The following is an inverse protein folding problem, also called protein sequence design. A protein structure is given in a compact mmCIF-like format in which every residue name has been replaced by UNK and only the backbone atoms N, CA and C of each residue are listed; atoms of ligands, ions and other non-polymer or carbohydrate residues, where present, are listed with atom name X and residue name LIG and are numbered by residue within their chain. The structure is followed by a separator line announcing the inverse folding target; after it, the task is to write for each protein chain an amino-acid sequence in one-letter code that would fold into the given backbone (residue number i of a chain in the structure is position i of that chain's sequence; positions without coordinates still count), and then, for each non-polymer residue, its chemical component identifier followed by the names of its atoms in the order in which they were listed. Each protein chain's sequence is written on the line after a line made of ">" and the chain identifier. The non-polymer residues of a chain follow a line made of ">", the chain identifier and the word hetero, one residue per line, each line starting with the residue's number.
data_IF_761392033620
#
_entry.id   IF_761392033620
#
_cell.length_a   1.000
_cell.length_b   1.000
_cell.length_c   1.000
_cell.angle_alpha   90.00
_cell.angle_beta   90.00
_cell.angle_gamma   90.00
#
_symmetry.space_group_name_H-M   'P 1'
#
loop_
_entity.id
_entity.type
_entity.pdbx_description
1 polymer ?
#
# COMPACT_ATOMS: atom_id res chain seq x y z
N UNK A 1 -7.47 -20.12 12.78
CA UNK A 1 -7.10 -19.66 11.28
C UNK A 1 -6.20 -18.64 11.20
N UNK A 2 -5.03 -18.85 10.88
CA UNK A 2 -3.76 -17.95 10.56
C UNK A 2 -3.24 -17.75 9.25
N UNK A 3 -2.35 -17.05 8.30
CA UNK A 3 -2.29 -17.04 7.08
C UNK A 3 -1.13 -18.04 6.86
N UNK A 4 -0.44 -18.97 7.50
CA UNK A 4 -0.03 -19.49 6.99
C UNK A 4 -0.73 -20.92 6.86
N UNK A 5 -1.62 -21.28 7.73
CA UNK A 5 -2.95 -22.69 7.43
C UNK A 5 -3.66 -22.02 6.33
N UNK A 6 -4.03 -20.92 5.59
CA UNK A 6 -4.40 -20.48 4.45
C UNK A 6 -3.80 -20.58 3.53
N UNK A 7 -2.55 -20.22 3.84
CA UNK A 7 -1.44 -20.52 2.32
C UNK A 7 -0.98 -21.88 2.32
N UNK A 8 -1.16 -22.88 2.94
CA UNK A 8 -0.60 -24.62 2.78
C UNK A 8 -2.16 -25.07 2.66
N UNK A 9 -3.39 -24.56 2.54
CA UNK A 9 -3.85 -24.86 1.96
C UNK A 9 -4.31 -24.63 0.41
N UNK A 10 -4.28 -23.31 0.04
CA UNK A 10 -4.21 -22.60 -1.12
C UNK A 10 -3.24 -23.23 -1.85
N UNK A 11 -2.19 -24.00 -1.28
CA UNK A 11 -1.14 -24.91 -1.59
C UNK A 11 -1.09 -25.99 -2.06
N UNK A 12 -2.26 -26.54 -1.93
CA UNK A 12 -3.04 -27.74 -2.56
C UNK A 12 -3.82 -27.35 -3.54
N UNK A 13 -3.71 -26.85 -3.95
CA UNK A 13 -4.31 -26.59 -5.46
C UNK A 13 -3.63 -26.81 -6.87
N UNK A 14 -4.11 -27.71 -7.75
CA UNK A 14 -2.96 -27.91 -8.78
C UNK A 14 -3.19 -26.50 -9.38
N UNK A 15 -2.34 -26.26 -10.23
CA UNK A 15 -1.75 -25.26 -11.55
C UNK A 15 -3.18 -24.58 -11.84
N UNK A 16 -3.60 -25.28 -12.19
CA UNK A 16 -5.08 -25.14 -13.40
C UNK A 16 -6.17 -24.89 -12.90
N UNK A 17 -6.42 -25.24 -11.31
CA UNK A 17 -7.25 -24.75 -10.01
C UNK A 17 -6.55 -23.64 -10.01
N UNK A 18 -6.02 -23.05 -9.82
CA UNK A 18 -5.21 -21.91 -8.98
C UNK A 18 -5.68 -21.20 -10.26
N UNK A 19 -5.07 -20.76 -11.58
CA UNK A 19 -5.23 -20.48 -12.64
C UNK A 19 -6.80 -19.53 -12.67
N UNK A 20 -7.37 -20.89 -12.87
CA UNK A 20 -9.29 -20.42 -13.04
C UNK A 20 -9.78 -19.51 -11.86
N UNK A 21 -9.16 -19.96 -10.70
CA UNK A 21 -9.91 -19.11 -9.94
C UNK A 21 -9.05 -18.21 -9.40
N UNK A 22 -7.68 -17.85 -9.37
CA UNK A 22 -7.30 -16.47 -9.72
C UNK A 22 -8.21 -15.49 -10.85
N UNK A 23 -8.51 -16.15 -12.10
CA UNK A 23 -9.04 -15.41 -13.44
C UNK A 23 -10.52 -15.52 -12.77
N UNK A 24 -11.10 -16.49 -12.20
CA UNK A 24 -12.79 -15.65 -11.47
C UNK A 24 -12.35 -14.43 -10.57
N UNK A 25 -11.87 -14.74 -9.68
CA UNK A 25 -11.62 -13.73 -8.20
C UNK A 25 -11.16 -12.68 -8.84
N UNK A 26 -10.42 -12.35 -10.09
CA UNK A 26 -9.89 -10.71 -9.99
C UNK A 26 -11.25 -10.11 -10.87
N UNK A 27 -12.19 -11.42 -11.39
CA UNK A 27 -13.34 -10.34 -11.72
C UNK A 27 -14.60 -9.76 -10.64
N UNK A 28 -14.11 -10.04 -9.02
CA UNK A 28 -14.99 -9.93 -8.18
C UNK A 28 -14.04 -9.44 -6.80
N UNK A 29 -14.55 -7.96 -6.68
CA UNK A 29 -13.87 -7.37 -5.15
C UNK A 29 -14.57 -8.52 -4.06
N UNK A 30 -13.34 -8.23 -3.15
CA UNK A 30 -13.59 -9.47 -1.94
C UNK A 30 -15.23 -9.24 -0.92
N UNK A 31 -15.46 -7.47 -0.87
CA UNK A 31 -16.48 -7.33 -0.08
C UNK A 31 -17.82 -7.65 -0.77
N UNK A 32 -17.54 -8.09 -2.16
CA UNK A 32 -18.81 -8.24 -2.97
C UNK A 32 -19.16 -9.91 -2.75
N UNK A 33 -18.22 -10.75 -2.80
CA UNK A 33 -17.82 -12.01 -2.55
C UNK A 33 -18.37 -12.54 -1.35
N UNK A 34 -17.72 -12.00 -0.02
CA UNK A 34 -17.87 -11.95 1.35
C UNK A 34 -19.89 -11.54 1.41
N UNK A 35 -20.36 -11.05 1.19
CA UNK A 35 -21.67 -10.63 1.02
C UNK A 35 -22.18 -11.72 0.47
N UNK A 36 -21.76 -12.17 -0.55
CA UNK A 36 -22.55 -13.09 -1.55
C UNK A 36 -22.67 -14.99 -0.56
N UNK A 37 -21.24 -14.65 -0.02
CA UNK A 37 -20.97 -16.19 0.93
C UNK A 37 -22.27 -15.61 1.89
N UNK A 38 -22.26 -14.88 2.75
CA UNK A 38 -22.84 -14.66 3.91
C UNK A 38 -24.62 -15.07 3.44
N UNK A 39 -25.11 -14.50 2.15
CA UNK A 39 -26.53 -14.71 1.61
C UNK A 39 -26.59 -16.63 1.38
N UNK A 40 -25.50 -16.62 0.55
CA UNK A 40 -25.98 -18.27 0.28
C UNK A 40 -25.90 -18.94 2.08
N UNK A 41 -24.60 -18.80 2.65
CA UNK A 41 -24.81 -19.37 4.20
C UNK A 41 -26.04 -19.13 4.96
N UNK A 42 -26.76 -17.76 4.43
CA UNK A 42 -28.38 -17.85 4.96
C UNK A 42 -29.59 -18.45 4.75
N UNK A 43 -29.17 -18.81 3.85
CA UNK A 43 -30.01 -19.71 2.43
C UNK A 43 -29.66 -21.01 2.93
N UNK A 44 -28.71 -21.31 3.03
CA UNK A 44 -28.41 -22.70 3.93
C UNK A 44 -28.72 -23.05 5.24
N UNK A 45 -29.00 -22.07 6.09
CA UNK A 45 -30.04 -22.49 7.25
C UNK A 45 -31.31 -22.67 7.45
N UNK A 46 -31.50 -22.55 6.18
CA UNK A 46 -33.47 -23.30 5.91
C UNK A 46 -33.54 -24.36 4.98
N UNK A 47 -32.63 -23.98 4.00
CA UNK A 47 -32.55 -25.27 2.78
C UNK A 47 -31.66 -26.09 1.98
N UNK A 48 -30.79 -26.25 3.44
CA UNK A 48 -29.54 -26.79 3.49
C UNK A 48 -30.08 -28.64 3.08
N UNK A 49 -30.86 -29.12 3.79
CA UNK A 49 -31.49 -30.84 3.34
C UNK A 49 -31.68 -31.23 1.76
N UNK A 50 -32.26 -30.45 0.79
CA UNK A 50 -32.89 -29.67 -0.02
C UNK A 50 -31.48 -29.78 -1.34
N UNK A 51 -30.76 -28.92 -0.64
CA UNK A 51 -29.36 -28.66 -1.34
C UNK A 51 -28.31 -30.22 -1.17
N UNK A 52 -28.35 -30.59 -0.38
CA UNK A 52 -27.35 -31.55 -0.17
C UNK A 52 -27.56 -32.94 -1.20
N UNK A 53 -28.76 -33.31 -1.31
CA UNK A 53 -29.36 -34.39 -2.55
C UNK A 53 -29.15 -34.03 -3.35
N UNK A 54 -28.41 -32.43 -4.12
CA UNK A 54 -28.66 -32.45 -5.28
C UNK A 54 -27.31 -31.55 -5.78
N UNK A 55 -26.45 -31.89 -5.17
CA UNK A 55 -24.65 -31.55 -5.43
C UNK A 55 -24.45 -30.58 -4.63
N UNK A 56 -24.72 -30.05 -3.51
CA UNK A 56 -24.30 -28.74 -2.68
C UNK A 56 -24.17 -29.82 -1.05
N UNK A 57 -23.18 -30.99 -1.09
CA UNK A 57 -23.37 -31.53 0.06
C UNK A 57 -22.42 -30.86 1.52
N UNK A 58 -22.10 -31.22 2.68
CA UNK A 58 -21.79 -30.26 4.01
C UNK A 58 -20.39 -29.90 3.59
N UNK A 59 -19.33 -31.09 2.88
CA UNK A 59 -18.19 -30.75 2.25
C UNK A 59 -17.82 -28.84 1.42
N UNK A 60 -19.06 -28.90 0.86
CA UNK A 60 -19.10 -27.61 -0.09
C UNK A 60 -19.23 -26.08 0.88
N UNK A 61 -20.60 -26.77 2.26
CA UNK A 61 -20.91 -25.31 2.86
C UNK A 61 -19.77 -25.17 4.07
N UNK A 62 -18.94 -26.32 4.42
CA UNK A 62 -17.61 -25.99 5.06
C UNK A 62 -16.63 -25.25 4.43
N UNK A 63 -16.65 -25.90 2.81
CA UNK A 63 -15.62 -25.11 2.27
C UNK A 63 -15.65 -23.66 2.31
N UNK A 64 -16.70 -23.16 1.84
CA UNK A 64 -17.60 -21.81 1.80
C UNK A 64 -17.71 -21.61 3.21
N UNK A 65 -17.48 -21.72 3.83
CA UNK A 65 -17.04 -20.98 5.67
C UNK A 65 -16.08 -20.63 5.89
N UNK A 66 -15.21 -21.41 5.63
CA UNK A 66 -13.56 -21.62 5.25
C UNK A 66 -13.16 -20.23 4.61
N UNK A 67 -13.49 -20.59 3.03
CA UNK A 67 -13.61 -19.15 2.21
C UNK A 67 -13.89 -17.92 2.74
N UNK A 68 -15.13 -17.74 3.39
CA UNK A 68 -15.68 -16.47 4.09
C UNK A 68 -14.54 -16.17 5.22
N UNK A 69 -13.97 -17.08 6.22
CA UNK A 69 -13.33 -16.78 6.75
C UNK A 69 -12.02 -16.58 6.88
N UNK A 70 -11.22 -16.57 5.76
CA UNK A 70 -10.06 -16.35 5.44
C UNK A 70 -9.76 -15.69 4.51
N UNK A 71 -10.89 -14.85 4.21
CA UNK A 71 -11.15 -13.17 3.85
C UNK A 71 -10.87 -12.61 4.50
N UNK A 72 -11.60 -12.56 5.91
CA UNK A 72 -11.50 -11.81 6.90
C UNK A 72 -10.30 -11.70 7.78
N UNK A 73 -9.44 -12.86 7.41
CA UNK A 73 -8.07 -12.80 8.49
C UNK A 73 -7.23 -12.35 7.38
N UNK A 74 -6.95 -12.48 5.86
CA UNK A 74 -6.48 -12.06 4.72
C UNK A 74 -6.89 -10.48 4.52
N UNK A 75 -7.89 -9.94 4.84
CA UNK A 75 -8.02 -8.60 5.00
C UNK A 75 -8.02 -7.71 6.41
N UNK A 76 -8.29 -8.42 7.26
CA UNK A 76 -7.53 -7.84 8.42
C UNK A 76 -6.20 -7.82 8.76
N UNK A 77 -5.37 -8.25 7.77
CA UNK A 77 -3.79 -7.41 7.95
C UNK A 77 -3.98 -5.85 7.08
N UNK A 78 -5.20 -5.84 6.04
CA UNK A 78 -5.01 -4.24 5.40
C UNK A 78 -5.44 -3.65 6.21
N UNK A 79 -6.18 -3.43 7.04
CA UNK A 79 -6.74 -2.40 7.50
C UNK A 79 -5.70 -1.24 8.66
N UNK A 80 -5.00 -2.46 8.86
CA UNK A 80 -3.39 -2.17 9.90
C UNK A 80 -2.38 -1.18 8.75
N UNK A 81 -2.51 -2.31 7.63
CA UNK A 81 -1.29 -1.49 6.41
C UNK A 81 -2.32 -0.07 5.80
N UNK A 82 -3.36 0.10 5.50
CA UNK A 82 -4.15 1.26 5.32
C UNK A 82 -3.70 2.38 6.49
N UNK A 83 -4.07 1.67 7.76
CA UNK A 83 -3.99 3.16 8.60
C UNK A 83 -2.38 3.50 8.56
N UNK A 84 -1.28 2.59 8.43
CA UNK A 84 0.13 2.58 8.59
C UNK A 84 0.26 3.74 7.69
N UNK A 85 -0.44 3.06 6.53
CA UNK A 85 0.02 4.24 5.29
C UNK A 85 -0.30 5.85 5.09
N UNK A 86 -1.39 5.39 6.04
CA UNK A 86 -2.26 6.83 5.75
C UNK A 86 -1.28 7.79 7.37
N UNK A 87 -1.20 7.25 7.76
CA UNK A 87 0.01 8.18 9.42
C UNK A 87 1.30 8.08 8.68
N UNK A 88 1.85 7.32 8.01
CA UNK A 88 3.04 7.53 7.01
C UNK A 88 2.93 8.88 6.13
N UNK A 89 2.08 8.48 5.60
CA UNK A 89 1.97 9.41 4.15
C UNK A 89 1.81 10.96 4.31
N UNK A 90 1.05 11.03 5.62
CA UNK A 90 0.64 12.29 6.67
C UNK A 90 2.30 13.23 7.10
N UNK A 91 2.53 11.94 8.02
CA UNK A 91 4.08 12.14 8.73
C UNK A 91 5.37 12.66 7.16
N UNK A 92 5.10 11.55 6.03
CA UNK A 92 5.96 12.43 4.86
C UNK A 92 5.46 13.76 4.50
N UNK A 93 4.41 13.92 4.31
CA UNK A 93 4.12 15.28 4.17
C UNK A 93 4.75 16.01 4.84
N UNK A 94 4.57 16.28 5.80
CA UNK A 94 5.11 17.07 7.34
C UNK A 94 6.21 17.27 7.09
N UNK A 95 7.08 16.06 7.25
CA UNK A 95 8.27 16.02 6.62
C UNK A 95 8.86 17.01 5.61
N UNK A 96 8.18 16.89 4.87
CA UNK A 96 8.19 17.66 3.58
C UNK A 96 8.37 18.84 3.85
N UNK A 97 7.40 18.99 4.33
CA UNK A 97 6.80 20.85 4.83
C UNK A 97 8.34 21.47 5.55
N UNK A 98 8.53 20.73 6.31
CA UNK A 98 9.53 21.16 7.06
C UNK A 98 10.69 21.41 6.67
N UNK A 99 11.28 20.27 5.66
CA UNK A 99 12.77 20.48 4.78
C UNK A 99 12.43 21.38 3.38
N UNK A 100 11.54 21.47 3.39
CA UNK A 100 11.16 23.05 2.25
C UNK A 100 11.46 24.05 2.81
N UNK A 101 11.39 24.16 3.91
CA UNK A 101 11.11 25.75 5.19
C UNK A 101 13.40 25.50 5.47
N UNK A 102 13.38 24.69 5.79
CA UNK A 102 14.91 24.05 6.04
C UNK A 102 15.60 24.76 4.92
N UNK A 103 15.18 24.03 3.83
CA UNK A 103 15.87 24.48 2.55
C UNK A 103 15.84 25.90 1.79
N UNK A 104 14.99 26.56 2.62
CA UNK A 104 14.59 27.80 2.07
C UNK A 104 16.17 29.07 3.33
N UNK A 105 15.54 28.97 4.28
CA UNK A 105 16.77 29.42 5.70
C UNK A 105 18.23 28.96 4.77
N UNK A 106 18.55 27.51 4.84
CA UNK A 106 19.68 26.86 3.96
C UNK A 106 20.17 28.38 2.85
N UNK A 107 19.27 27.84 2.34
CA UNK A 107 19.53 28.92 0.57
C UNK A 107 20.16 30.60 1.00
N UNK A 108 19.30 31.51 1.99
CA UNK A 108 19.41 32.38 2.77
C UNK A 108 20.78 32.40 3.04
N UNK A 109 21.57 31.71 4.03
CA UNK A 109 22.80 31.79 4.18
C UNK A 109 24.16 31.09 3.75
N UNK A 110 23.69 30.25 3.02
CA UNK A 110 24.44 29.57 1.67
C UNK A 110 25.19 31.00 0.63
N UNK A 111 24.18 31.76 0.26
CA UNK A 111 23.98 33.48 -0.63
C UNK A 111 24.81 34.14 0.06
N UNK A 112 24.49 34.37 1.39
CA UNK A 112 25.64 35.12 2.11
C UNK A 112 26.66 34.61 2.15
N UNK A 113 27.32 33.32 2.54
CA UNK A 113 28.48 32.48 2.34
C UNK A 113 29.40 32.77 1.00
N UNK A 114 28.15 33.04 -0.44
CA UNK A 114 28.70 32.85 -1.23
C UNK A 114 29.34 34.53 -1.80
N UNK A 115 28.55 35.55 -1.16
CA UNK A 115 28.69 36.83 -0.63
C UNK A 115 30.24 36.98 -0.34
N UNK A 116 30.56 36.28 0.96
CA UNK A 116 31.86 36.61 1.80
C UNK A 116 32.77 35.87 0.88
N UNK A 117 32.53 35.28 0.16
CA UNK A 117 33.54 34.23 -0.55
C UNK A 117 34.31 35.47 -1.88
N UNK A 118 33.07 35.64 -2.54
CA UNK A 118 33.21 36.73 -3.53
C UNK A 118 34.13 37.96 -3.37
N UNK A 119 34.34 38.59 -1.97
CA UNK A 119 34.96 39.57 -1.53
C UNK A 119 36.39 39.43 -1.22
N UNK A 120 37.08 37.93 -1.83
CA UNK A 120 38.40 37.62 -1.39
C UNK A 120 38.90 37.63 -3.06
N UNK A 121 38.86 38.43 -4.05
CA UNK A 121 38.88 38.68 -5.32
C UNK A 121 40.53 37.52 -5.78
N UNK A 122 41.14 38.27 -4.94
CA UNK A 122 42.77 37.75 -4.52
C UNK A 122 42.85 36.41 -4.60
N UNK A 123 41.68 35.58 -4.10
CA UNK A 123 42.16 34.51 -3.32
C UNK A 123 41.03 33.21 -4.52
N UNK A 124 41.77 32.79 -5.61
CA UNK A 124 41.32 31.74 -7.00
C UNK A 124 40.62 30.66 -5.77
N UNK A 125 41.39 30.27 -5.11
CA UNK A 125 39.87 29.00 -4.36
C UNK A 125 39.19 29.29 -4.00
N UNK A 126 38.92 30.30 -3.11
CA UNK A 126 37.65 31.07 -2.27
C UNK A 126 36.46 31.36 -3.61
N UNK A 127 37.87 31.97 -5.20
CA UNK A 127 36.40 32.51 -6.36
C UNK A 127 35.87 31.29 -6.78
N UNK A 128 36.98 29.90 -6.83
CA UNK A 128 35.92 28.72 -7.58
C UNK A 128 35.03 28.02 -6.09
N UNK A 129 35.13 28.70 -5.28
CA UNK A 129 34.04 27.70 -3.82
C UNK A 129 32.97 28.51 -4.05
N UNK A 130 33.13 30.09 -4.44
CA UNK A 130 31.84 30.77 -4.38
C UNK A 130 31.26 30.14 -5.42
N UNK A 131 31.73 30.08 -6.98
CA UNK A 131 30.66 29.58 -7.72
C UNK A 131 30.13 28.18 -8.00
N UNK A 132 30.91 27.50 -7.27
CA UNK A 132 30.26 25.99 -6.44
C UNK A 132 29.22 25.98 -5.54
N UNK A 133 29.04 27.28 -4.64
CA UNK A 133 27.76 27.23 -3.97
C UNK A 133 26.69 28.19 -4.97
N UNK A 134 27.11 28.82 -5.41
CA UNK A 134 26.11 29.41 -6.26
C UNK A 134 25.51 28.34 -7.16
N UNK A 135 26.32 27.70 -7.64
CA UNK A 135 25.56 26.75 -8.53
C UNK A 135 25.01 25.90 -7.97
N UNK A 136 25.30 25.35 -6.49
CA UNK A 136 24.44 24.56 -5.68
C UNK A 136 23.13 25.01 -5.39
N UNK A 137 22.85 26.56 -5.45
CA UNK A 137 21.94 27.14 -5.00
C UNK A 137 21.22 27.41 -5.90
N UNK A 138 21.10 27.43 -7.64
CA UNK A 138 20.57 27.22 -8.55
C UNK A 138 19.90 25.47 -8.63
N UNK A 139 20.78 24.77 -8.51
CA UNK A 139 20.37 23.13 -8.56
C UNK A 139 19.50 22.72 -7.48
N UNK A 140 18.96 23.73 -6.04
CA UNK A 140 18.56 23.41 -5.49
C UNK A 140 17.36 23.92 -5.37
N UNK A 141 17.09 24.81 -6.19
CA UNK A 141 15.79 25.77 -5.81
C UNK A 141 14.23 25.28 -5.97
N UNK A 142 13.92 23.77 -6.61
CA UNK A 142 12.89 23.44 -6.53
C UNK A 142 13.27 21.71 -6.20
N UNK A 143 12.25 21.04 -5.27
CA UNK A 143 12.43 19.35 -5.36
C UNK A 143 11.07 19.61 -5.84
N UNK A 144 10.09 20.08 -6.04
CA UNK A 144 8.68 20.15 -6.27
C UNK A 144 8.22 18.98 -5.53
N UNK A 145 7.12 18.23 -5.83
CA UNK A 145 6.84 16.76 -4.90
C UNK A 145 7.69 15.52 -4.30
N UNK A 146 8.46 15.56 -5.09
CA UNK A 146 9.50 14.73 -4.90
C UNK A 146 10.47 14.74 -3.75
N UNK A 147 10.15 13.54 -2.69
CA UNK A 147 10.39 13.53 -1.12
C UNK A 147 12.27 12.74 -1.61
N UNK A 148 12.82 12.16 -2.08
CA UNK A 148 13.75 11.66 -2.36
C UNK A 148 15.10 12.70 -2.69
N UNK A 149 14.18 13.70 -4.31
CA UNK A 149 15.31 14.73 -4.80
C UNK A 149 15.37 15.57 -3.58
N UNK A 150 14.05 16.40 -2.69
CA UNK A 150 14.59 17.55 -1.71
C UNK A 150 15.34 16.64 -0.34
N UNK A 151 15.53 15.36 -0.09
CA UNK A 151 16.75 15.11 0.79
C UNK A 151 17.80 15.24 0.13
N UNK A 152 18.27 14.76 -1.19
CA UNK A 152 19.63 15.31 -1.81
C UNK A 152 19.57 16.36 -2.02
N UNK A 153 18.89 17.47 -1.75
CA UNK A 153 19.04 18.71 -1.88
C UNK A 153 19.81 19.25 -0.67
N UNK A 154 19.15 18.88 0.70
CA UNK A 154 19.37 18.64 2.09
C UNK A 154 20.88 18.39 2.03
N UNK A 155 21.59 17.79 1.44
CA UNK A 155 22.75 17.31 2.08
C UNK A 155 23.39 17.59 1.00
N UNK A 156 23.59 18.11 -0.49
CA UNK A 156 24.26 19.06 -0.54
C UNK A 156 24.54 20.52 0.17
N UNK A 157 23.84 21.22 0.96
CA UNK A 157 23.69 21.40 1.70
C UNK A 157 25.22 21.41 2.90
N UNK A 158 25.16 20.23 3.35
CA UNK A 158 25.85 19.40 4.56
C UNK A 158 27.09 19.11 3.47
N UNK A 159 26.84 18.67 2.49
CA UNK A 159 28.40 18.29 1.92
C UNK A 159 29.16 20.19 1.21
N UNK A 160 28.59 21.22 1.42
CA UNK A 160 28.97 22.49 1.05
C UNK A 160 29.97 22.84 2.66
N UNK A 161 28.58 22.46 3.58
CA UNK A 161 29.21 22.97 5.39
C UNK A 161 30.46 21.95 5.63
N UNK A 162 30.81 20.88 5.01
CA UNK A 162 31.84 20.22 4.86
C UNK A 162 32.95 21.03 4.96
N UNK A 163 32.91 21.40 4.03
CA UNK A 163 34.01 22.36 3.32
C UNK A 163 35.04 23.47 4.30
N UNK A 164 36.30 23.40 4.45
CA UNK A 164 36.49 23.66 5.56
C UNK A 164 36.62 25.75 6.00
N UNK A 165 36.81 26.17 4.26
CA UNK A 165 36.49 27.22 4.27
C UNK A 165 35.02 27.97 4.31
N UNK A 166 33.67 27.16 3.81
CA UNK A 166 32.58 27.43 3.74
C UNK A 166 32.47 27.35 5.72
N UNK A 167 32.57 26.32 6.43
CA UNK A 167 32.80 25.88 7.57
C UNK A 167 32.57 26.73 8.55
N UNK A 168 33.99 27.63 8.28
CA UNK A 168 34.43 28.98 8.87
C UNK A 168 33.67 30.59 8.72
N UNK A 169 32.79 30.21 7.58
CA UNK A 169 31.89 31.19 7.63
C UNK A 169 30.50 30.87 7.95
N UNK A 170 30.20 29.87 8.61
CA UNK A 170 28.82 29.41 9.33
C UNK A 170 28.92 30.09 10.57
N UNK A 171 27.78 30.88 10.54
CA UNK A 171 27.40 31.39 12.01
C UNK A 171 27.16 29.45 13.27
N UNK A 172 27.14 29.67 14.23
CA UNK A 172 26.96 28.88 15.16
C UNK A 172 25.08 28.50 15.06
N UNK A 173 24.28 29.18 15.13
CA UNK A 173 22.84 28.78 14.35
C UNK A 173 23.08 28.40 12.82
N UNK A 174 23.92 28.67 11.83
CA UNK A 174 24.19 28.31 10.55
C UNK A 174 24.27 26.28 10.68
N UNK A 175 25.11 26.61 11.50
CA UNK A 175 25.83 24.98 11.78
C UNK A 175 24.55 23.91 12.19
N UNK A 176 23.83 24.81 13.39
CA UNK A 176 22.45 23.69 13.94
C UNK A 176 21.63 23.39 12.92
N UNK A 177 21.28 24.68 11.74
CA UNK A 177 20.36 24.25 10.50
C UNK A 177 20.51 23.30 9.56
N UNK A 178 21.70 23.32 9.64
CA UNK A 178 22.96 22.13 8.52
C UNK A 178 22.49 20.80 9.77
N UNK A 179 22.80 20.59 10.66
CA UNK A 179 22.27 19.34 11.42
C UNK A 179 20.84 19.24 10.92
N UNK A 180 19.91 20.13 11.97
CA UNK A 180 18.88 19.82 11.20
C UNK A 180 18.10 19.36 10.32
N UNK A 181 19.03 19.97 8.75
CA UNK A 181 18.65 19.45 7.47
C UNK A 181 19.36 18.32 7.29
N UNK A 182 20.23 17.63 7.89
CA UNK A 182 20.89 16.22 7.73
C UNK A 182 19.55 15.24 8.31
N UNK A 183 18.81 15.85 9.70
CA UNK A 183 18.38 14.86 10.10
C UNK A 183 16.98 14.64 9.49
N UNK A 184 16.51 15.43 9.01
CA UNK A 184 15.29 15.67 8.14
C UNK A 184 15.67 15.15 7.00
N UNK A 185 16.75 15.04 6.24
CA UNK A 185 16.64 14.30 4.80
C UNK A 185 16.73 13.39 5.47
N UNK A 186 17.74 12.17 6.28
CA UNK A 186 17.24 11.35 6.88
C UNK A 186 16.24 10.46 7.36
N UNK A 187 15.35 11.35 7.89
CA UNK A 187 13.68 10.89 8.12
C UNK A 187 12.87 10.64 7.08
N UNK A 188 13.13 11.76 5.80
CA UNK A 188 12.53 11.83 5.09
C UNK A 188 12.79 10.61 4.04
N UNK A 189 13.94 9.49 4.18
CA UNK A 189 14.44 9.00 3.21
C UNK A 189 14.19 7.32 4.42
N UNK A 190 14.03 7.46 5.39
CA UNK A 190 13.37 6.59 6.11
C UNK A 190 11.84 6.61 5.77
N UNK A 191 10.97 7.37 6.11
CA UNK A 191 9.54 7.65 5.97
C UNK A 191 9.52 7.16 4.23
N UNK A 192 10.04 7.24 3.03
CA UNK A 192 10.05 6.85 2.17
C UNK A 192 10.12 5.35 1.85
N UNK A 193 10.93 4.86 2.59
CA UNK A 193 11.39 3.75 2.82
C UNK A 193 10.42 2.62 3.42
N UNK A 194 9.89 3.22 4.55
CA UNK A 194 8.63 2.80 5.10
C UNK A 194 7.15 3.01 3.80
N UNK A 195 7.08 4.01 3.61
CA UNK A 195 5.89 4.04 2.48
C UNK A 195 6.12 3.16 1.22
N UNK A 196 7.05 3.13 0.73
CA UNK A 196 7.91 1.57 -0.10
C UNK A 196 7.86 0.86 0.28
N UNK A 197 7.07 0.83 1.89
CA UNK A 197 6.59 -0.97 2.16
C UNK A 197 5.35 -1.47 1.14
N UNK A 198 5.28 -2.61 1.06
CA UNK A 198 5.01 -3.21 -0.53
C UNK A 198 2.82 -2.51 -0.62
N UNK A 199 2.67 -2.32 -1.87
CA UNK A 199 1.66 -2.08 -2.20
C UNK A 199 1.33 -3.58 -2.29
N UNK A 200 0.37 -3.64 -1.62
CA UNK A 200 0.23 -5.46 -1.36
C UNK A 200 0.69 -6.28 -1.97
N UNK A 201 1.59 -7.38 -1.55
CA UNK A 201 2.74 -7.92 -2.21
C UNK A 201 1.56 -8.75 -3.34
N UNK A 202 2.28 -9.27 -4.64
CA UNK A 202 1.49 -10.22 -5.82
C UNK A 202 0.87 -11.26 -4.85
N UNK A 203 1.94 -12.01 -3.97
CA UNK A 203 1.61 -12.79 -3.39
C UNK A 203 0.18 -13.02 -2.08
N UNK A 204 -0.04 -11.13 -1.36
CA UNK A 204 -1.45 -10.97 -0.52
C UNK A 204 -2.43 -10.81 -1.77
N UNK A 205 -2.71 -10.83 -2.47
CA UNK A 205 -3.19 -10.10 -3.99
C UNK A 205 -3.51 -11.40 -4.40
N UNK A 206 -2.83 -11.83 -4.77
CA UNK A 206 -3.60 -13.56 -5.20
C UNK A 206 -3.63 -14.28 -4.34
N UNK A 207 -3.44 -13.96 -3.28
CA UNK A 207 -3.75 -14.64 -1.99
C UNK A 207 -5.84 -14.60 -1.91
N UNK A 208 -5.91 -13.03 -2.23
CA UNK A 208 -7.19 -12.87 -1.62
C UNK A 208 -8.09 -13.17 -3.18
N UNK A 209 -7.72 -12.87 -4.69
CA UNK A 209 -8.03 -13.21 -5.47
C UNK A 209 -8.34 -14.85 -5.76
N UNK A 210 -7.13 -15.76 -4.94
CA UNK A 210 -8.03 -17.60 -5.19
C UNK A 210 -9.04 -17.71 -4.29
N UNK A 211 -8.95 -17.02 -2.80
CA UNK A 211 -10.18 -17.15 -2.24
C UNK A 211 -11.30 -16.54 -2.45
N UNK A 212 -11.61 -15.59 -3.26
CA UNK A 212 -12.85 -14.54 -3.99
C UNK A 212 -13.33 -15.70 -4.79
N UNK A 213 -12.09 -16.06 -5.86
CA UNK A 213 -12.84 -17.46 -7.21
C UNK A 213 -12.89 -18.31 -6.95
N UNK A 214 -13.31 -18.87 -5.86
CA UNK A 214 -12.97 -20.21 -5.05
C UNK A 214 -14.55 -20.27 -4.60
N UNK A 215 -14.87 -19.06 -3.60
CA UNK A 215 -16.12 -18.33 -3.14
C UNK A 215 -17.00 -18.58 -4.56
N UNK A 216 -17.12 -17.56 -5.56
CA UNK A 216 -18.02 -17.22 -6.31
C UNK A 216 -18.34 -18.90 -7.25
N UNK A 217 -17.40 -19.82 -7.34
CA UNK A 217 -17.42 -21.16 -8.15
C UNK A 217 -18.50 -21.72 -7.01
N UNK A 218 -18.20 -21.80 -5.76
CA UNK A 218 -18.94 -22.35 -4.60
C UNK A 218 -20.63 -21.48 -4.33
N UNK A 219 -20.67 -20.66 -4.58
CA UNK A 219 -22.27 -19.96 -4.27
C UNK A 219 -22.75 -19.98 -6.26
N UNK A 220 -22.04 -19.69 -7.32
CA UNK A 220 -22.71 -20.58 -8.60
C UNK A 220 -23.64 -22.03 -8.63
N UNK A 221 -22.98 -22.90 -7.93
CA UNK A 221 -22.72 -24.48 -7.40
C UNK A 221 -23.98 -24.53 -6.80
N UNK A 222 -24.13 -23.68 -5.62
CA UNK A 222 -25.25 -23.69 -4.59
C UNK A 222 -26.43 -23.12 -5.18
N UNK A 223 -26.39 -22.12 -6.02
CA UNK A 223 -27.60 -21.55 -7.03
C UNK A 223 -27.95 -22.74 -7.40
N UNK A 224 -27.14 -23.37 -8.16
CA UNK A 224 -27.77 -24.54 -9.65
C UNK A 224 -27.92 -25.65 -9.01
N UNK A 225 -28.07 -25.73 -7.67
CA UNK A 225 -28.50 -27.13 -6.90
C UNK A 225 -29.59 -26.58 -5.99
N UNK A 226 -30.20 -25.17 -5.93
CA UNK A 226 -31.45 -24.79 -5.66
C UNK A 226 -31.88 -24.71 -6.53
N UNK A 227 -31.75 -24.20 -7.85
CA UNK A 227 -32.90 -23.70 -9.11
C UNK A 227 -33.51 -25.56 -9.14
N UNK A 228 -32.12 -26.65 -9.03
CA UNK A 228 -32.71 -27.66 -9.35
C UNK A 228 -33.71 -28.17 -8.21
N UNK A 229 -33.84 -28.17 -7.01
CA UNK A 229 -34.46 -28.36 -5.50
C UNK A 229 -35.53 -27.55 -6.25
N UNK A 230 -35.25 -26.28 -6.23
CA UNK A 230 -37.02 -25.35 -6.63
C UNK A 230 -37.89 -25.89 -7.67
N UNK A 231 -37.57 -26.46 -8.56
CA UNK A 231 -38.17 -27.25 -10.18
C UNK A 231 -38.37 -28.61 -9.03
N UNK A 232 -37.90 -29.38 -8.88
CA UNK A 232 -38.12 -30.58 -7.88
C UNK A 232 -39.64 -30.81 -7.14
N UNK A 233 -39.64 -29.54 -6.58
CA UNK A 233 -40.17 -29.28 -5.44
C UNK A 233 -41.55 -28.42 -5.49
N UNK A 234 -41.48 -27.74 -6.48
CA UNK A 234 -42.39 -26.80 -6.90
C UNK A 234 -42.31 -25.48 -5.93
N UNK A 235 -41.09 -25.23 -5.03
CA UNK A 235 -41.22 -24.00 -4.18
C UNK A 235 -39.76 -22.96 -4.78
N UNK A 236 -40.18 -22.00 -5.53
CA UNK A 236 -39.57 -21.22 -6.15
C UNK A 236 -38.69 -20.35 -4.89
N UNK A 237 -39.18 -20.15 -3.60
CA UNK A 237 -38.56 -19.62 -2.51
C UNK A 237 -37.01 -20.08 -2.37
N UNK A 238 -36.89 -21.89 -2.78
CA UNK A 238 -35.38 -21.91 -2.66
C UNK A 238 -34.44 -21.89 -3.20
N UNK A 239 -35.28 -21.10 -4.78
CA UNK A 239 -34.20 -20.78 -6.18
C UNK A 239 -33.72 -18.83 -5.29
N UNK A 240 -34.79 -18.55 -4.58
CA UNK A 240 -34.67 -16.86 -4.49
C UNK A 240 -33.47 -16.82 -3.46
N UNK A 241 -33.33 -17.46 -2.55
CA UNK A 241 -32.92 -17.50 -1.36
C UNK A 241 -31.16 -17.67 -1.80
N UNK A 242 -31.20 -18.44 -3.03
CA UNK A 242 -29.55 -18.52 -3.35
C UNK A 242 -29.47 -17.91 -4.71
N UNK A 243 -29.85 -16.48 -4.89
CA UNK A 243 -29.55 -15.45 -6.52
C UNK A 243 -28.41 -15.04 -5.82
N UNK A 244 -27.60 -14.46 -6.93
CA UNK A 244 -26.43 -13.41 -6.96
C UNK A 244 -26.15 -12.66 -6.86
N UNK A 245 -27.56 -11.95 -6.22
CA UNK A 245 -28.00 -10.64 -5.83
C UNK A 245 -26.11 -9.66 -5.54
N UNK A 246 -25.83 -10.00 -4.71
CA UNK A 246 -24.35 -8.98 -4.28
C UNK A 246 -23.22 -9.65 -5.75
N UNK A 247 -23.50 -10.59 -6.30
CA UNK A 247 -22.20 -10.39 -7.10
C UNK A 247 -22.77 -10.06 -8.86
N UNK A 248 -24.01 -10.23 -8.72
CA UNK A 248 -24.90 -9.21 -9.97
C UNK A 248 -25.75 -8.23 -9.97
N UNK A 249 -25.61 -6.94 -8.87
CA UNK A 249 -26.46 -6.26 -9.01
C UNK A 249 -27.10 -5.92 -10.21
N UNK A 250 -28.42 -5.80 -10.26
CA UNK A 250 -29.60 -5.60 -11.57
C UNK A 250 -29.15 -3.77 -11.70
#
# INVERSE_FOLDING_TARGET
>A
MTLDEIDQRLGQYSVSQREERLRIGRGFGSDLTVAQANQTLNGLKKYKAELATRGFPQSNVDELIWCRDAIGICLGGRGVIQVINKVTNKALMDKMKLGKAIRMELRSVFQDVAESLEEKPDDESAQELALTVRTTLEKTSSAGADPLKLAEQLERYLNLAQQPTVAALLSQNASALVTEATTVAQEIRDLEAKSAGPRGTPAESQRLDLVDGRIVQLVRKARASARAAARKLGDEAIAKAFELSALYPE
#
